data_IF_524309503300
#
_entry.id   IF_524309503300
#
_cell.length_a   1.000
_cell.length_b   1.000
_cell.length_c   1.000
_cell.angle_alpha   90.00
_cell.angle_beta   90.00
_cell.angle_gamma   90.00
#
_symmetry.space_group_name_H-M   'P 1'
#
loop_
_entity.id
_entity.type
_entity.pdbx_description
1 polymer ?
#
# COMPACT_ATOMS: atom_id res chain seq x y z
N UNK A 1 5.82 -26.18 7.70
CA UNK A 1 4.54 -25.49 7.67
C UNK A 1 4.33 -24.65 6.80
N UNK A 2 3.26 -25.12 5.87
CA UNK A 2 2.88 -24.54 4.96
C UNK A 2 2.15 -24.03 5.25
N UNK A 3 1.62 -22.59 5.07
CA UNK A 3 0.58 -21.78 5.20
C UNK A 3 0.30 -21.77 3.26
N UNK A 4 -0.49 -22.83 2.72
CA UNK A 4 -1.33 -22.30 1.73
C UNK A 4 -3.12 -23.01 2.08
N UNK A 5 -3.02 -21.64 2.53
CA UNK A 5 -4.66 -21.26 2.22
C UNK A 5 -5.77 -21.36 1.03
N UNK A 6 -5.80 -22.02 0.46
CA UNK A 6 -6.74 -22.21 -0.95
C UNK A 6 -7.75 -21.60 -1.00
N UNK A 7 -8.22 -20.75 0.21
CA UNK A 7 -9.09 -19.33 -0.36
C UNK A 7 -8.58 -18.31 -0.17
N UNK A 8 -8.99 -17.23 -1.22
CA UNK A 8 -8.54 -16.51 -1.70
C UNK A 8 -8.41 -15.26 -1.03
N UNK A 9 -9.15 -15.27 0.33
CA UNK A 9 -8.86 -14.48 1.85
C UNK A 9 -8.20 -14.44 1.99
N UNK A 10 -7.15 -12.97 2.00
CA UNK A 10 -6.17 -12.37 2.68
C UNK A 10 -6.30 -12.83 4.59
N UNK A 11 -5.58 -12.99 5.28
CA UNK A 11 -5.74 -13.02 6.68
C UNK A 11 -5.32 -11.55 7.15
N UNK A 12 -5.63 -11.39 7.84
CA UNK A 12 -5.34 -9.63 8.75
C UNK A 12 -3.40 -9.79 8.80
N UNK A 13 -3.08 -10.92 9.66
CA UNK A 13 -1.36 -10.90 9.92
C UNK A 13 -1.18 -10.93 8.61
N UNK A 14 -0.94 -11.61 7.00
CA UNK A 14 -0.61 -11.42 6.51
C UNK A 14 -1.17 -10.28 5.41
N UNK A 15 -2.50 -9.42 5.55
CA UNK A 15 -2.51 -8.50 4.93
C UNK A 15 -1.43 -7.02 5.89
N UNK A 16 -1.19 -7.35 7.18
CA UNK A 16 -0.10 -6.56 7.80
C UNK A 16 1.50 -6.61 7.17
N UNK A 17 1.46 -7.75 7.24
CA UNK A 17 3.05 -7.84 6.73
C UNK A 17 3.35 -7.43 5.27
N UNK A 18 2.50 -7.59 4.27
CA UNK A 18 2.30 -7.39 3.09
C UNK A 18 2.54 -5.78 3.19
N UNK A 19 1.56 -4.65 4.06
CA UNK A 19 1.57 -3.60 4.33
C UNK A 19 2.74 -2.81 4.57
N UNK A 20 3.60 -3.19 5.50
CA UNK A 20 5.06 -3.09 6.08
C UNK A 20 6.14 -3.66 4.93
N UNK A 21 5.86 -4.56 4.87
CA UNK A 21 7.20 -4.99 3.59
C UNK A 21 6.81 -3.85 2.71
N UNK A 22 5.74 -3.54 1.92
CA UNK A 22 5.29 -2.67 0.86
C UNK A 22 6.05 -0.92 1.09
N UNK A 23 5.44 -0.63 2.29
CA UNK A 23 5.99 0.67 2.94
C UNK A 23 7.16 0.86 3.19
N UNK A 24 8.32 -0.50 3.37
CA UNK A 24 9.60 -0.12 3.75
C UNK A 24 10.32 -0.33 2.39
N UNK A 25 9.71 -0.94 1.54
CA UNK A 25 10.42 -0.92 -0.04
C UNK A 25 10.11 0.64 -0.49
N UNK A 26 9.25 1.35 -0.67
CA UNK A 26 8.65 2.33 -0.39
C UNK A 26 9.38 3.50 0.02
N UNK A 27 9.56 3.65 1.13
CA UNK A 27 9.90 4.15 1.77
C UNK A 27 11.71 4.37 1.26
N UNK A 28 11.91 2.86 1.58
CA UNK A 28 13.92 3.48 1.15
C UNK A 28 14.34 3.58 -0.05
N UNK A 29 13.12 3.35 -1.14
CA UNK A 29 13.16 3.92 -2.73
C UNK A 29 13.80 5.44 -2.83
N UNK A 30 12.50 6.08 -2.04
CA UNK A 30 12.28 7.72 -1.63
C UNK A 30 13.77 8.20 -0.84
N UNK A 31 13.80 7.32 0.39
CA UNK A 31 15.41 8.17 1.15
C UNK A 31 16.68 7.56 0.30
N UNK A 32 16.50 6.99 -0.50
CA UNK A 32 18.15 6.88 -1.55
C UNK A 32 17.58 7.62 -2.89
N UNK A 33 16.80 8.47 -3.03
CA UNK A 33 16.15 8.99 -3.98
C UNK A 33 17.35 10.62 -4.33
N UNK A 34 18.13 10.13 -5.43
CA UNK A 34 18.71 11.43 -5.93
C UNK A 34 17.91 12.45 -7.43
N UNK A 35 17.27 13.34 -7.45
CA UNK A 35 17.00 14.05 -8.15
C UNK A 35 16.93 13.80 -9.61
N UNK A 36 18.05 13.99 -9.67
CA UNK A 36 19.05 13.74 -11.55
C UNK A 36 19.13 11.99 -11.80
N UNK A 37 18.72 11.38 -11.24
CA UNK A 37 18.95 9.48 -11.43
C UNK A 37 17.33 9.28 -12.04
N UNK A 38 17.89 8.67 -13.43
CA UNK A 38 16.61 9.00 -14.31
C UNK A 38 15.55 7.15 -13.83
N UNK A 39 16.95 6.09 -13.50
CA UNK A 39 16.29 4.60 -12.94
C UNK A 39 15.68 4.96 -11.68
N UNK A 40 16.30 5.54 -10.72
CA UNK A 40 15.66 6.06 -9.90
C UNK A 40 14.45 6.08 -9.82
N UNK A 41 13.92 7.16 -10.41
CA UNK A 41 13.19 7.61 -11.06
C UNK A 41 11.80 6.71 -11.73
N UNK A 42 12.20 6.04 -12.61
CA UNK A 42 11.76 5.11 -13.36
C UNK A 42 11.50 3.86 -11.90
N UNK A 43 12.19 3.53 -11.02
CA UNK A 43 12.15 2.39 -9.94
C UNK A 43 11.04 2.92 -9.07
N UNK A 44 11.06 4.22 -8.91
CA UNK A 44 10.10 4.72 -7.97
C UNK A 44 8.29 4.85 -8.13
N UNK A 45 8.58 5.06 -9.68
CA UNK A 45 7.42 5.07 -10.41
C UNK A 45 6.75 3.72 -10.32
N UNK A 46 7.12 2.51 -10.98
CA UNK A 46 6.98 1.41 -10.58
C UNK A 46 6.58 0.84 -9.33
N UNK A 47 7.00 1.15 -8.39
CA UNK A 47 6.88 1.01 -6.80
C UNK A 47 5.20 1.09 -6.98
N UNK A 48 4.98 2.59 -6.92
CA UNK A 48 4.00 3.34 -6.76
C UNK A 48 2.75 3.19 -7.22
N UNK A 49 2.84 2.43 -8.89
CA UNK A 49 1.96 2.19 -9.57
C UNK A 49 1.47 0.10 -9.08
N UNK A 50 3.01 -0.52 -8.59
CA UNK A 50 2.57 -1.91 -8.12
C UNK A 50 1.81 -1.67 -7.00
N UNK A 51 1.89 -0.61 -5.81
CA UNK A 51 1.79 -0.17 -4.51
C UNK A 51 -0.19 -0.07 -4.57
N UNK A 52 -0.36 1.04 -6.08
CA UNK A 52 -1.56 1.32 -6.45
C UNK A 52 -2.28 0.65 -6.41
N UNK A 53 -2.15 -0.30 -7.26
CA UNK A 53 -2.58 -1.78 -7.79
C UNK A 53 -2.91 -2.36 -6.78
N UNK A 54 -1.99 -2.92 -5.93
CA UNK A 54 -2.44 -3.93 -5.46
C UNK A 54 -3.37 -3.34 -3.85
N UNK A 55 -3.26 -2.09 -3.56
CA UNK A 55 -3.76 -1.18 -2.35
C UNK A 55 -5.58 -1.51 -2.84
N UNK A 56 -5.67 -1.41 -4.32
CA UNK A 56 -6.89 -1.04 -5.22
C UNK A 56 -7.39 -2.30 -4.74
N UNK A 57 -7.00 -3.47 -4.82
CA UNK A 57 -7.49 -4.89 -4.69
C UNK A 57 -7.76 -5.51 -3.07
N UNK A 58 -6.91 -4.95 -2.14
CA UNK A 58 -7.29 -5.15 -0.73
C UNK A 58 -8.18 -4.18 -0.78
N UNK A 59 -8.31 -3.13 -1.30
CA UNK A 59 -9.70 -2.23 -0.88
C UNK A 59 -11.14 -2.60 -1.72
N UNK A 60 -11.07 -3.84 -3.10
CA UNK A 60 -12.11 -3.89 -3.15
C UNK A 60 -12.53 -5.27 -2.65
N UNK A 61 -11.53 -6.16 -1.58
CA UNK A 61 -11.56 -7.30 -1.25
C UNK A 61 -12.53 -7.29 0.19
N UNK A 62 -11.59 -6.15 0.53
CA UNK A 62 -11.76 -5.94 2.65
C UNK A 62 -12.21 -4.93 2.75
N UNK A 63 -12.28 -3.56 2.07
CA UNK A 63 -12.56 -2.09 2.51
C UNK A 63 -11.28 -1.81 2.47
N UNK A 64 -11.06 -0.28 3.17
CA UNK A 64 -9.78 0.41 3.62
C UNK A 64 -9.24 -0.41 5.00
N UNK A 65 -7.77 -0.92 4.98
CA UNK A 65 -7.31 -1.64 5.76
C UNK A 65 -6.80 -0.49 6.84
N UNK A 66 -7.92 0.00 7.69
CA UNK A 66 -7.98 0.91 8.70
C UNK A 66 -7.58 0.20 10.28
N UNK A 67 -6.99 1.01 11.53
CA UNK A 67 -6.76 0.61 12.54
C UNK A 67 -7.24 -0.78 13.22
N UNK A 68 -8.65 -0.62 12.92
CA UNK A 68 -9.44 -2.09 13.71
C UNK A 68 -8.81 -3.01 13.01
N UNK A 69 -8.39 -3.27 11.67
CA UNK A 69 -8.15 -4.52 10.39
C UNK A 69 -6.21 -4.87 10.81
N UNK A 70 -5.68 -3.68 10.61
CA UNK A 70 -4.38 -3.90 10.76
C UNK A 70 -3.33 -3.59 11.67
N UNK A 71 -4.14 -2.68 12.83
CA UNK A 71 -3.66 -2.12 13.92
C UNK A 71 -3.34 -1.00 13.37
N UNK A 72 -2.24 0.51 14.48
CA UNK A 72 -2.05 1.57 13.60
C UNK A 72 -1.17 1.88 12.99
N UNK A 73 -0.21 0.54 13.00
CA UNK A 73 1.31 0.34 11.69
C UNK A 73 0.88 0.04 10.55
N UNK A 74 0.10 -0.92 10.32
CA UNK A 74 -0.47 -1.30 9.15
C UNK A 74 -1.31 0.02 8.76
N UNK A 75 -2.22 0.58 9.42
CA UNK A 75 -3.37 1.89 9.06
C UNK A 75 -2.23 2.97 8.65
N UNK A 76 -1.16 3.06 9.00
CA UNK A 76 -0.15 3.98 8.71
C UNK A 76 0.46 3.82 7.56
N UNK A 77 0.98 2.65 7.15
CA UNK A 77 1.59 1.87 6.21
C UNK A 77 0.68 2.34 4.84
N UNK A 78 -0.67 1.78 5.31
CA UNK A 78 -1.58 2.04 3.97
C UNK A 78 -2.22 3.18 3.45
N UNK A 79 -2.17 4.46 4.34
CA UNK A 79 -2.34 5.87 4.11
C UNK A 79 -1.09 5.98 3.53
N UNK A 80 0.23 5.88 4.05
CA UNK A 80 1.69 6.24 2.90
C UNK A 80 1.92 6.07 1.74
N UNK A 81 1.04 5.00 1.53
CA UNK A 81 0.80 3.68 0.18
C UNK A 81 -0.14 4.80 -0.92
N UNK A 82 -1.36 5.29 0.00
CA UNK A 82 -2.80 5.65 -0.75
C UNK A 82 -2.27 7.35 -1.37
N UNK A 83 -0.80 7.93 -0.27
CA UNK A 83 -0.62 9.12 -0.87
C UNK A 83 -0.01 9.55 -2.24
N UNK A 84 1.14 8.01 -2.48
CA UNK A 84 1.76 7.96 -3.51
C UNK A 84 0.95 7.67 -4.91
N UNK A 85 -0.22 7.42 -5.03
CA UNK A 85 -1.19 7.15 -5.92
C UNK A 85 -0.97 8.17 -7.21
N UNK A 86 -0.09 9.04 -7.12
CA UNK A 86 -0.31 10.32 -8.04
C UNK A 86 -0.97 9.73 -8.96
N UNK A 87 -0.47 8.99 -9.88
CA UNK A 87 -0.54 8.54 -11.39
C UNK A 87 -1.62 8.30 -11.38
N UNK A 88 -2.99 7.62 -10.51
CA UNK A 88 -3.84 7.06 -10.59
C UNK A 88 -5.02 8.06 -9.41
N UNK A 89 -5.38 9.27 -9.73
CA UNK A 89 -5.78 10.09 -9.46
C UNK A 89 -7.39 9.98 -8.84
N UNK A 90 -7.93 9.08 -9.24
CA UNK A 90 -9.22 8.39 -8.89
C UNK A 90 -9.36 7.68 -8.22
N UNK A 91 -8.52 6.36 -8.13
CA UNK A 91 -8.07 5.76 -6.68
C UNK A 91 -7.35 6.63 -5.58
N UNK A 92 -6.42 7.43 -5.75
CA UNK A 92 -6.30 7.90 -5.01
C UNK A 92 -7.46 8.72 -4.01
N UNK A 93 -8.04 9.21 -4.79
CA UNK A 93 -8.93 10.12 -4.38
C UNK A 93 -10.14 8.93 -3.42
N UNK A 94 -10.59 7.76 -3.94
CA UNK A 94 -10.83 7.15 -3.72
C UNK A 94 -10.82 6.53 -2.24
N UNK A 95 -9.29 6.40 -1.94
CA UNK A 95 -8.20 5.60 -0.68
C UNK A 95 -8.86 6.99 0.31
N UNK A 96 -8.48 7.87 0.31
CA UNK A 96 -8.55 9.06 0.78
C UNK A 96 -9.97 9.26 1.49
N UNK A 97 -10.76 9.36 0.62
CA UNK A 97 -12.35 9.37 0.98
C UNK A 97 -12.59 8.42 2.07
N UNK A 98 -11.36 6.83 1.81
CA UNK A 98 -12.50 5.29 2.86
C UNK A 98 -11.43 5.76 3.81
N UNK A 99 -10.08 6.19 3.96
CA UNK A 99 -9.41 6.42 5.04
C UNK A 99 -10.23 7.46 6.13
N UNK A 100 -10.40 8.48 5.03
CA UNK A 100 -11.26 9.46 6.65
C UNK A 100 -12.81 8.42 6.89
N UNK A 101 -13.40 7.94 6.60
CA UNK A 101 -14.66 7.16 6.97
C UNK A 101 -13.85 6.04 8.09
N UNK A 102 -12.80 5.73 8.16
CA UNK A 102 -11.86 5.11 8.94
C UNK A 102 -11.44 4.31 9.34
N UNK A 103 -10.61 5.88 10.03
CA UNK A 103 -9.31 6.02 10.59
C UNK A 103 -9.20 5.21 11.83
#
# INVERSE_FOLDING_TARGET
MNYKDDSGAIRCVDLLKELLSRRDVDQASRSAFAADDQEAIERLIQIDDDNTAWLGKVVDTMGWPGRSLVGDEGAHAAWLLAQHADRHPSLQRRFLTLRDSRW
#
